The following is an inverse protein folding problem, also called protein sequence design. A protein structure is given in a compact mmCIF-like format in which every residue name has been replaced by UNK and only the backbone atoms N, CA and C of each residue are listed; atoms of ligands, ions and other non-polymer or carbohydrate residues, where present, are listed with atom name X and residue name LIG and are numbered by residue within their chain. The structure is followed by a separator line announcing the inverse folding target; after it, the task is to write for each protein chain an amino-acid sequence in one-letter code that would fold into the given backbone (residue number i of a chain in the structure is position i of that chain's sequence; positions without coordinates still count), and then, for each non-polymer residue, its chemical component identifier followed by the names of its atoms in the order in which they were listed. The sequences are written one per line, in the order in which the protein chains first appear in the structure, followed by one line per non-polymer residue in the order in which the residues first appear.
data_IF_839372460676
#
_entry.id   IF_839372460676
#
_cell.length_a   1.000
_cell.length_b   1.000
_cell.length_c   1.000
_cell.angle_alpha   90.00
_cell.angle_beta   90.00
_cell.angle_gamma   90.00
#
_symmetry.space_group_name_H-M   'P 1'
#
loop_
_entity.id
_entity.type
_entity.pdbx_description
1 polymer ?
#
# COMPACT_ATOMS: atom_id res chain seq x y z
N UNK A 1 23.25 42.56 -37.07
CA UNK A 1 22.88 43.72 -36.62
C UNK A 1 21.63 43.64 -36.13
N UNK A 2 21.16 43.21 -35.07
CA UNK A 2 19.57 43.24 -34.39
C UNK A 2 20.30 43.81 -33.11
N UNK A 3 19.33 45.22 -32.12
CA UNK A 3 19.91 45.25 -30.93
C UNK A 3 18.57 45.17 -30.52
N UNK A 4 18.93 44.09 -29.83
CA UNK A 4 17.65 43.88 -28.75
C UNK A 4 18.32 44.54 -27.35
N UNK A 5 18.48 45.31 -26.71
CA UNK A 5 18.59 45.68 -25.28
C UNK A 5 17.05 45.48 -24.56
N UNK A 6 17.00 45.60 -23.42
CA UNK A 6 15.62 45.62 -22.63
C UNK A 6 14.94 44.08 -22.38
N UNK A 7 14.54 43.29 -23.81
CA UNK A 7 13.95 41.71 -23.23
C UNK A 7 14.40 40.75 -22.42
N UNK A 8 15.40 40.88 -21.36
CA UNK A 8 16.27 40.25 -20.65
C UNK A 8 16.02 40.29 -19.21
N UNK A 9 15.67 42.23 -18.96
CA UNK A 9 15.04 42.52 -17.38
C UNK A 9 13.08 41.78 -16.64
N UNK A 10 12.84 41.24 -17.77
CA UNK A 10 11.70 41.13 -17.22
C UNK A 10 11.27 39.56 -17.13
N UNK A 11 12.57 38.68 -16.75
CA UNK A 11 12.24 37.08 -17.52
C UNK A 11 12.90 36.55 -16.05
N UNK A 12 13.48 37.46 -15.08
CA UNK A 12 14.15 37.39 -13.99
C UNK A 12 12.92 37.40 -12.32
N UNK A 13 12.05 38.01 -12.47
CA UNK A 13 10.85 37.78 -11.02
C UNK A 13 9.82 36.84 -11.00
N UNK A 14 10.03 36.07 -12.65
CA UNK A 14 8.85 34.81 -12.43
C UNK A 14 9.78 33.49 -12.42
N UNK A 15 10.99 33.49 -11.39
CA UNK A 15 11.29 31.90 -11.14
C UNK A 15 11.27 32.31 -9.47
N UNK A 16 10.55 32.60 -8.78
CA UNK A 16 11.07 32.57 -7.04
C UNK A 16 10.13 31.67 -6.85
N UNK A 17 11.60 30.44 -6.62
CA UNK A 17 10.85 29.57 -5.74
C UNK A 17 9.82 29.29 -4.68
N UNK A 18 9.08 28.34 -5.28
CA UNK A 18 7.94 28.04 -4.37
C UNK A 18 7.75 26.60 -4.86
N UNK A 19 9.31 25.63 -4.95
CA UNK A 19 8.79 24.13 -4.40
C UNK A 19 8.53 24.28 -2.67
N UNK A 20 7.09 24.49 -2.68
CA UNK A 20 6.65 23.97 -1.37
C UNK A 20 6.96 22.40 -1.23
N UNK A 21 7.64 21.84 -0.41
CA UNK A 21 8.20 20.50 -0.31
C UNK A 21 6.61 19.70 -0.39
N UNK A 22 6.73 18.33 -1.17
CA UNK A 22 6.23 17.47 -0.97
C UNK A 22 6.39 16.51 0.55
N UNK A 23 5.72 17.38 1.95
CA UNK A 23 6.42 16.23 2.59
C UNK A 23 5.08 15.20 1.88
N UNK A 24 6.05 14.00 2.26
CA UNK A 24 5.98 12.06 2.12
C UNK A 24 5.08 12.27 3.43
N UNK A 25 3.91 11.97 3.21
CA UNK A 25 3.33 11.57 4.80
C UNK A 25 4.17 9.94 4.78
N UNK A 26 5.08 10.21 5.95
CA UNK A 26 5.91 8.74 5.98
C UNK A 26 5.16 8.24 7.61
N UNK A 27 3.72 8.29 7.04
CA UNK A 27 3.22 7.87 8.14
C UNK A 27 2.18 6.83 7.71
N UNK A 28 2.54 5.72 6.65
CA UNK A 28 2.81 4.01 6.58
C UNK A 28 2.96 3.64 7.98
N UNK A 29 1.73 3.85 8.81
CA UNK A 29 1.81 2.52 10.36
C UNK A 29 1.79 1.60 9.95
N UNK A 30 2.70 1.24 10.52
CA UNK A 30 3.26 -0.65 10.54
C UNK A 30 2.02 -0.84 11.23
N UNK A 31 1.42 -2.37 10.20
CA UNK A 31 0.15 -3.23 11.15
C UNK A 31 0.88 -3.73 11.53
N UNK A 32 0.61 -4.42 12.52
CA UNK A 32 0.81 -5.56 13.67
C UNK A 32 -0.07 -6.85 13.39
N UNK A 33 0.51 -7.78 12.93
CA UNK A 33 -0.42 -8.86 12.23
C UNK A 33 -0.87 -9.13 13.51
N UNK A 34 -0.65 -9.54 14.85
CA UNK A 34 -1.02 -10.38 15.74
C UNK A 34 -1.96 -9.57 16.42
N UNK A 35 -2.29 -8.40 16.47
CA UNK A 35 -3.43 -7.42 17.13
C UNK A 35 -4.01 -7.17 15.97
N UNK A 36 -4.02 -6.43 14.77
CA UNK A 36 -4.71 -5.44 14.15
C UNK A 36 -5.49 -6.72 12.95
N UNK A 37 -4.80 -7.78 12.15
CA UNK A 37 -5.00 -8.66 11.53
C UNK A 37 -6.07 -10.36 11.74
N UNK A 38 -4.53 -11.15 12.62
CA UNK A 38 -5.38 -11.61 13.27
C UNK A 38 -6.91 -12.17 13.98
N UNK A 39 -7.10 -11.09 14.68
CA UNK A 39 -8.40 -11.20 15.31
C UNK A 39 -9.80 -11.28 14.32
N UNK A 40 -9.19 -10.47 13.26
CA UNK A 40 -10.62 -10.29 12.34
C UNK A 40 -10.68 -11.51 11.39
N UNK A 41 -9.37 -12.43 10.87
CA UNK A 41 -9.40 -13.46 10.42
C UNK A 41 -10.62 -14.44 11.69
N UNK A 42 -10.08 -14.12 12.64
CA UNK A 42 -10.48 -15.47 13.91
C UNK A 42 -12.23 -15.54 14.04
N UNK A 43 -12.87 -14.18 13.74
CA UNK A 43 -14.57 -13.28 14.14
C UNK A 43 -14.56 -14.06 12.41
N UNK A 44 -14.03 -13.64 11.61
CA UNK A 44 -14.83 -13.45 10.18
C UNK A 44 -14.82 -14.77 9.45
N UNK A 45 -13.45 -15.34 9.25
CA UNK A 45 -13.30 -15.99 8.46
C UNK A 45 -13.26 -17.68 9.08
N UNK A 46 -12.63 -18.22 9.89
CA UNK A 46 -11.87 -19.17 10.32
C UNK A 46 -13.47 -20.01 10.51
N UNK A 47 -14.67 -19.71 10.94
CA UNK A 47 -15.41 -20.82 10.89
C UNK A 47 -16.07 -21.26 9.77
N UNK A 48 -15.17 -20.87 8.60
CA UNK A 48 -15.56 -21.47 7.07
C UNK A 48 -14.55 -21.98 7.03
N UNK A 49 -12.79 -21.36 6.84
CA UNK A 49 -11.48 -21.15 6.55
C UNK A 49 -10.65 -21.61 7.54
N UNK A 50 -10.87 -22.41 8.49
CA UNK A 50 -9.94 -22.56 9.95
C UNK A 50 -9.87 -24.41 9.84
N UNK A 51 -9.45 -24.55 11.13
CA UNK A 51 -9.41 -26.18 11.56
C UNK A 51 -10.62 -27.07 11.21
N UNK A 52 -11.41 -26.02 11.30
CA UNK A 52 -12.84 -27.07 11.98
C UNK A 52 -13.55 -27.10 10.93
N UNK A 53 -13.67 -26.48 9.45
CA UNK A 53 -14.48 -26.16 8.48
C UNK A 53 -13.50 -25.37 7.45
N UNK A 54 -13.12 -26.22 6.27
CA UNK A 54 -11.98 -25.85 5.39
C UNK A 54 -12.87 -25.70 3.69
N UNK A 55 -14.01 -24.52 3.55
CA UNK A 55 -14.41 -24.46 2.61
C UNK A 55 -13.62 -24.04 1.49
N UNK A 56 -13.51 -24.39 0.09
CA UNK A 56 -12.81 -24.76 -0.90
C UNK A 56 -11.04 -25.08 -0.81
N UNK A 57 -10.92 -25.63 -0.12
CA UNK A 57 -9.87 -25.96 0.41
C UNK A 57 -8.85 -24.57 1.61
N UNK A 58 -9.32 -23.91 1.55
CA UNK A 58 -8.53 -22.64 2.05
C UNK A 58 -8.37 -22.44 3.58
N UNK A 59 -7.60 -22.16 3.69
CA UNK A 59 -7.11 -21.87 5.31
C UNK A 59 -6.18 -20.71 5.83
N UNK A 60 -6.55 -19.92 6.48
CA UNK A 60 -6.16 -18.93 6.75
C UNK A 60 -5.66 -18.56 8.49
N UNK A 61 -5.34 -19.16 8.93
CA UNK A 61 -5.06 -19.88 10.03
C UNK A 61 -3.46 -19.15 10.32
N UNK A 62 -2.54 -19.93 9.78
CA UNK A 62 -1.25 -19.35 9.69
C UNK A 62 -0.67 -18.49 8.44
N UNK A 63 0.52 -18.10 7.99
CA UNK A 63 1.13 -17.88 6.80
C UNK A 63 1.55 -18.88 5.89
N UNK A 64 1.82 -19.67 5.79
CA UNK A 64 2.14 -20.77 5.41
C UNK A 64 0.93 -21.69 4.72
N UNK A 65 -0.26 -21.84 5.33
CA UNK A 65 -1.44 -22.19 4.89
C UNK A 65 -2.10 -20.92 3.79
N UNK A 66 -2.13 -19.67 4.74
CA UNK A 66 -2.80 -18.52 3.72
C UNK A 66 -1.92 -18.59 1.62
N UNK A 67 -0.55 -18.81 2.02
CA UNK A 67 -0.05 -19.34 1.07
C UNK A 67 -0.15 -20.24 0.43
N UNK A 68 -0.46 -21.32 0.75
CA UNK A 68 -0.47 -22.46 0.11
C UNK A 68 -2.17 -22.28 -0.72
N UNK A 69 -3.13 -21.57 -0.88
CA UNK A 69 -4.51 -21.04 -1.41
C UNK A 69 -5.42 -22.23 -1.38
N UNK A 70 -6.19 -22.29 -1.94
CA UNK A 70 -7.11 -22.74 -1.88
C UNK A 70 -7.99 -23.76 -3.37
N UNK A 71 -8.46 -24.43 -3.33
CA UNK A 71 -9.07 -24.87 -4.87
C UNK A 71 -9.11 -23.52 -5.97
N UNK A 72 -9.19 -22.52 -5.49
CA UNK A 72 -9.38 -21.80 -6.36
C UNK A 72 -7.94 -20.87 -7.06
N UNK A 73 -6.85 -21.37 -6.55
CA UNK A 73 -5.66 -21.54 -6.61
C UNK A 73 -4.85 -20.94 -5.22
N UNK A 74 -3.69 -19.79 -6.04
CA UNK A 74 -2.86 -18.44 -5.22
C UNK A 74 -3.49 -17.33 -4.63
N UNK A 75 -3.78 -17.81 -3.47
CA UNK A 75 -4.78 -16.55 -2.90
C UNK A 75 -3.92 -15.05 -2.16
N UNK A 76 -2.28 -15.45 -2.32
CA UNK A 76 -1.24 -14.57 -2.01
C UNK A 76 -0.41 -14.56 -2.22
N UNK A 77 0.75 -13.25 -2.90
CA UNK A 77 1.76 -13.76 -3.59
C UNK A 77 2.77 -12.95 -2.54
N UNK A 78 3.91 -13.17 -2.05
CA UNK A 78 4.51 -12.31 -1.15
C UNK A 78 5.74 -11.47 -1.74
#
# INVERSE_FOLDING_TARGET
MLPQPLAKLFWVIVCSCTVAGALADESAQTVDYATQVKPIHSIKCYSCHGALKQESGLRLETRELMLHGGEGGTVIVP
#
